data_IF_566616743581
#
_entry.id   IF_566616743581
#
_cell.length_a   1.000
_cell.length_b   1.000
_cell.length_c   1.000
_cell.angle_alpha   90.00
_cell.angle_beta   90.00
_cell.angle_gamma   90.00
#
_symmetry.space_group_name_H-M   'P 1'
#
loop_
_entity.id
_entity.type
_entity.pdbx_description
1 polymer ?
#
# COMPACT_ATOMS: atom_id res chain seq x y z
N UNK A 1 -11.03 0.88 -0.77
CA UNK A 1 -9.25 0.52 -1.07
C UNK A 1 -8.47 1.12 -0.32
N UNK A 2 -7.46 0.28 -0.21
CA UNK A 2 -5.80 1.46 0.34
C UNK A 2 -5.73 2.45 -0.30
N UNK A 3 -6.54 2.92 -1.38
CA UNK A 3 -6.31 4.39 -1.99
C UNK A 3 -6.82 5.33 -1.10
N UNK A 4 -8.19 4.71 -0.35
CA UNK A 4 -8.92 5.76 0.58
C UNK A 4 -8.64 5.96 1.89
N UNK A 5 -7.63 5.15 2.46
CA UNK A 5 -6.29 5.34 3.38
C UNK A 5 -5.10 5.69 3.39
N UNK A 6 -4.87 6.62 4.26
CA UNK A 6 -4.07 8.01 4.05
C UNK A 6 -3.90 9.14 3.16
N UNK A 7 -5.00 9.25 2.05
CA UNK A 7 -5.04 9.64 1.09
C UNK A 7 -4.65 9.27 -0.14
N UNK A 8 -4.10 7.99 -0.25
CA UNK A 8 -2.97 7.24 -1.12
C UNK A 8 -1.85 7.23 -0.97
N UNK A 9 -1.38 8.04 -0.22
CA UNK A 9 -0.21 8.28 0.08
C UNK A 9 1.10 7.62 0.60
N UNK A 10 0.41 6.30 0.92
CA UNK A 10 1.17 4.82 1.52
C UNK A 10 0.62 3.43 1.19
N UNK A 11 1.33 2.80 0.58
CA UNK A 11 1.02 1.21 0.50
C UNK A 11 1.51 0.78 1.39
N UNK A 12 1.35 -0.66 2.20
CA UNK A 12 1.59 -1.39 3.04
C UNK A 12 2.64 -2.87 1.88
N UNK A 13 3.61 -2.85 1.73
CA UNK A 13 4.53 -3.26 1.08
C UNK A 13 4.69 -4.92 2.17
N UNK A 14 4.63 -6.16 1.30
CA UNK A 14 4.30 -7.47 2.10
C UNK A 14 6.31 -7.58 1.47
N UNK A 15 6.77 -8.31 2.77
CA UNK A 15 8.46 -8.53 2.80
C UNK A 15 8.14 -9.58 4.03
N UNK A 16 8.69 -10.63 3.88
CA UNK A 16 8.89 -11.38 4.79
C UNK A 16 8.08 -11.76 5.79
N UNK A 17 6.77 -12.00 5.37
CA UNK A 17 5.20 -12.03 5.84
C UNK A 17 4.80 -10.84 7.34
N UNK A 18 6.05 -9.55 6.96
CA UNK A 18 5.55 -8.42 7.40
C UNK A 18 4.92 -6.99 6.59
N UNK A 19 4.05 -6.65 6.86
CA UNK A 19 3.44 -5.63 5.65
C UNK A 19 4.33 -4.23 6.41
N UNK A 20 5.15 -3.57 5.35
CA UNK A 20 5.88 -2.31 5.75
C UNK A 20 5.09 -1.11 5.24
N UNK A 21 4.61 0.28 5.91
CA UNK A 21 3.96 1.25 5.32
C UNK A 21 5.18 1.92 4.53
N UNK A 22 4.89 2.01 3.44
CA UNK A 22 6.07 2.61 2.12
C UNK A 22 5.56 4.24 1.70
N UNK A 23 5.78 4.91 1.80
CA UNK A 23 5.40 6.09 1.14
C UNK A 23 5.40 5.81 -0.24
N UNK A 24 4.24 6.48 -1.19
CA UNK A 24 4.16 6.50 -2.44
C UNK A 24 3.79 7.72 -3.13
N UNK A 25 3.83 7.97 -4.76
CA UNK A 25 3.16 8.75 -5.01
C UNK A 25 2.91 8.47 -6.18
N UNK A 26 1.38 8.73 -5.91
CA UNK A 26 0.08 8.25 -7.68
C UNK A 26 0.51 9.50 -8.17
N UNK A 27 0.33 9.22 -9.86
CA UNK A 27 0.53 9.97 -11.37
C UNK A 27 -1.60 9.79 -10.94
N UNK A 28 -1.40 8.78 -12.57
CA UNK A 28 -2.65 9.11 -13.03
C UNK A 28 -3.63 7.61 -12.36
N UNK A 29 -4.68 8.02 -12.38
CA UNK A 29 -6.34 6.99 -12.08
C UNK A 29 -7.33 6.72 -13.45
N UNK A 30 -7.17 5.54 -13.66
CA UNK A 30 -8.31 5.08 -14.42
C UNK A 30 -9.69 4.68 -13.67
N UNK A 31 -10.47 3.81 -14.21
CA UNK A 31 -11.42 2.80 -13.81
C UNK A 31 -11.27 1.62 -13.17
N UNK A 32 -10.01 0.92 -13.54
CA UNK A 32 -9.38 0.19 -13.37
C UNK A 32 -7.85 0.05 -12.59
N UNK A 33 -7.16 1.53 -12.72
CA UNK A 33 -5.86 1.14 -12.49
C UNK A 33 -5.62 2.44 -12.24
N UNK A 34 -4.12 2.07 -11.23
CA UNK A 34 -3.85 3.35 -10.61
C UNK A 34 -2.35 3.24 -11.02
N UNK A 35 -2.02 4.66 -11.40
CA UNK A 35 -0.10 4.66 -11.61
C UNK A 35 0.26 4.83 -10.42
N UNK A 36 1.03 4.42 -9.86
CA UNK A 36 2.09 4.44 -9.21
C UNK A 36 3.87 4.90 -9.70
N UNK A 37 4.30 6.45 -9.03
CA UNK A 37 5.36 7.19 -10.21
C UNK A 37 6.44 7.05 -8.90
N UNK A 38 6.27 6.69 -7.48
CA UNK A 38 7.82 6.85 -6.84
C UNK A 38 6.75 5.56 -5.67
N UNK A 39 7.50 5.11 -5.39
CA UNK A 39 7.80 3.97 -3.58
C UNK A 39 7.56 2.80 -4.07
N UNK A 40 7.28 2.28 -4.87
CA UNK A 40 7.38 1.00 -5.54
C UNK A 40 8.45 0.68 -6.42
N UNK A 41 8.94 -1.06 -6.52
CA UNK A 41 9.39 -1.28 -7.29
C UNK A 41 8.72 -2.19 -7.82
N UNK A 42 9.14 -3.06 -9.02
CA UNK A 42 8.63 -3.93 -10.25
C UNK A 42 8.73 -5.28 -9.10
N UNK A 43 7.79 -5.84 -9.13
CA UNK A 43 7.82 -7.31 -8.25
C UNK A 43 6.79 -7.21 -6.85
N UNK A 44 7.10 -5.97 -6.15
CA UNK A 44 6.67 -5.57 -4.51
C UNK A 44 5.46 -6.14 -4.58
N UNK A 45 4.92 -6.72 -3.89
CA UNK A 45 3.69 -7.09 -3.48
C UNK A 45 2.99 -5.94 -2.20
N UNK A 46 1.85 -5.64 -2.52
CA UNK A 46 1.04 -4.39 -1.44
C UNK A 46 -0.11 -4.97 -1.58
N UNK A 47 -0.46 -4.32 -0.02
CA UNK A 47 -1.76 -4.55 0.50
C UNK A 47 -3.07 -3.82 -0.61
N UNK A 48 -3.71 -4.16 -1.02
CA UNK A 48 -4.98 -3.46 -1.79
C UNK A 48 -5.88 -3.36 -1.11
N UNK A 49 -6.22 -4.46 -0.19
CA UNK A 49 -7.60 -3.93 0.44
C UNK A 49 -7.52 -3.22 1.59
N UNK A 50 -8.65 -2.77 2.19
CA UNK A 50 -8.75 -1.23 3.01
C UNK A 50 -7.46 -1.67 3.83
N UNK A 51 -6.61 -0.99 4.88
CA UNK A 51 -6.01 -0.71 5.57
C UNK A 51 -6.11 -0.30 7.22
N UNK A 52 -7.64 0.17 6.88
CA UNK A 52 -8.09 1.24 8.25
C UNK A 52 -7.86 0.52 9.79
N UNK A 53 -7.56 -0.73 9.50
CA UNK A 53 -7.58 -1.75 10.90
C UNK A 53 -5.75 -1.24 11.11
N UNK A 54 -4.97 -0.97 10.19
CA UNK A 54 -3.49 -1.00 10.69
C UNK A 54 -3.47 0.69 11.53
N UNK A 55 -4.58 1.26 11.39
CA UNK A 55 -4.47 2.28 12.12
C UNK A 55 -2.82 2.86 11.99
N UNK A 56 -2.65 2.97 10.80
CA UNK A 56 -1.54 4.16 10.77
C UNK A 56 -0.23 3.15 11.05
N UNK A 57 0.15 1.70 11.76
CA UNK A 57 1.26 1.67 12.34
C UNK A 57 2.50 1.28 10.68
N UNK A 58 3.71 1.54 11.47
CA UNK A 58 4.54 1.44 10.41
C UNK A 58 5.06 -0.08 10.00
N UNK A 59 4.52 -1.16 11.07
CA UNK A 59 4.79 -2.63 10.47
C UNK A 59 3.92 -2.96 11.39
N UNK A 60 3.01 -4.73 10.68
CA UNK A 60 2.18 -5.12 10.55
C UNK A 60 2.40 -6.66 10.27
N UNK A 61 2.10 -7.40 11.37
CA UNK A 61 2.44 -8.60 11.17
C UNK A 61 1.37 -9.39 10.37
N UNK A 62 1.50 -10.13 8.89
CA UNK A 62 0.51 -10.95 8.08
C UNK A 62 0.53 -12.44 9.17
N UNK A 63 -0.40 -13.03 9.76
CA UNK A 63 -0.38 -14.04 10.22
C UNK A 63 -2.13 -14.68 9.02
N UNK A 64 -1.64 -16.03 8.69
CA UNK A 64 -2.15 -16.73 7.94
C UNK A 64 -3.88 -17.02 8.57
#
# INVERSE_FOLDING_TARGET
PFLDNDGGRFAYVISDGIAQRQPIRIGGSSMGAVEITEGLAEGDQIIISSTSRFAGAERVLISQ
#
